data_IF_029105573786
#
_entry.id   IF_029105573786
#
_cell.length_a   1.000
_cell.length_b   1.000
_cell.length_c   1.000
_cell.angle_alpha   90.00
_cell.angle_beta   90.00
_cell.angle_gamma   90.00
#
_symmetry.space_group_name_H-M   'P 1'
#
loop_
_entity.id
_entity.type
_entity.pdbx_description
1 polymer ?
#
# COMPACT_ATOMS: atom_id res chain seq x y z
N UNK A 1 -3.47 14.41 26.78
CA UNK A 1 -2.81 16.02 26.83
C UNK A 1 -1.47 15.98 25.39
N UNK A 2 -0.85 14.74 25.43
CA UNK A 2 0.10 15.17 24.51
C UNK A 2 -0.06 14.77 23.34
N UNK A 3 -0.86 13.79 22.93
CA UNK A 3 -1.76 13.51 21.49
C UNK A 3 -2.14 14.72 20.46
N UNK A 4 -3.16 15.44 22.15
CA UNK A 4 -3.78 16.65 20.90
C UNK A 4 -2.22 17.79 20.51
N UNK A 5 -1.65 17.98 21.26
CA UNK A 5 -0.95 18.71 20.56
C UNK A 5 0.40 18.04 19.38
N UNK A 6 0.56 16.55 19.69
CA UNK A 6 1.52 16.26 18.69
C UNK A 6 0.07 16.50 16.83
N UNK A 7 -0.74 16.04 17.33
CA UNK A 7 -2.20 16.30 15.94
C UNK A 7 -2.28 17.81 15.82
N UNK A 8 -2.16 18.57 16.67
CA UNK A 8 -2.27 20.19 15.96
C UNK A 8 -0.46 19.87 15.42
N UNK A 9 0.56 19.54 15.61
CA UNK A 9 2.02 19.74 15.13
C UNK A 9 2.01 18.77 13.57
N UNK A 10 1.16 18.03 13.43
CA UNK A 10 0.95 17.23 12.07
C UNK A 10 -0.35 17.84 11.22
N UNK A 11 -1.08 18.70 11.66
CA UNK A 11 -2.09 19.35 10.53
C UNK A 11 -1.31 20.95 10.49
N UNK A 12 -0.65 20.99 11.01
CA UNK A 12 0.65 22.28 11.19
C UNK A 12 1.34 21.85 10.00
N UNK A 13 2.07 20.80 10.16
CA UNK A 13 2.94 20.41 9.23
C UNK A 13 2.46 19.95 7.81
N UNK A 14 1.26 19.58 7.28
CA UNK A 14 0.64 19.57 6.52
C UNK A 14 0.07 20.65 6.04
N UNK A 15 -0.33 21.60 6.53
CA UNK A 15 -0.76 23.00 6.26
C UNK A 15 0.50 23.78 5.69
N UNK A 16 1.80 23.53 6.13
CA UNK A 16 2.98 24.06 5.73
C UNK A 16 3.19 23.61 4.53
N UNK A 17 3.27 22.56 4.26
CA UNK A 17 3.51 21.86 3.25
C UNK A 17 2.50 22.02 1.99
N UNK A 18 1.49 22.95 2.33
CA UNK A 18 0.73 23.18 1.16
C UNK A 18 0.97 24.38 0.26
N UNK A 19 1.81 25.20 1.10
CA UNK A 19 2.37 26.17 1.06
C UNK A 19 3.49 26.46 0.02
N UNK A 20 4.57 24.90 0.19
CA UNK A 20 5.83 24.94 -0.14
C UNK A 20 6.15 24.48 -2.21
N UNK A 21 4.67 24.45 -2.62
CA UNK A 21 4.74 23.83 -4.04
C UNK A 21 5.01 25.14 -4.82
N UNK A 22 5.76 26.04 -4.17
CA UNK A 22 5.69 27.02 -5.86
C UNK A 22 7.49 27.49 -5.52
N UNK A 23 8.12 26.92 -5.50
CA UNK A 23 9.78 27.69 -6.31
C UNK A 23 10.69 25.98 -6.57
N UNK A 24 11.34 26.16 -8.00
CA UNK A 24 11.60 25.39 -8.82
C UNK A 24 13.35 25.41 -8.10
N UNK A 25 13.69 24.23 -8.03
CA UNK A 25 14.98 23.50 -8.15
C UNK A 25 15.48 23.50 -8.97
N UNK A 26 17.21 24.11 -9.15
CA UNK A 26 18.12 23.21 -10.52
C UNK A 26 18.71 22.05 -10.06
N UNK A 27 19.13 21.66 -11.26
CA UNK A 27 19.68 20.22 -11.41
C UNK A 27 21.43 20.03 -11.20
N UNK A 28 21.79 19.03 -10.62
CA UNK A 28 23.13 19.00 -10.68
C UNK A 28 23.35 17.39 -10.78
N UNK A 29 24.01 17.36 -11.67
CA UNK A 29 24.85 15.95 -12.38
C UNK A 29 25.48 15.33 -11.77
N UNK A 30 25.71 14.03 -11.15
CA UNK A 30 27.48 13.50 -10.91
C UNK A 30 27.32 12.04 -11.28
N UNK A 31 28.42 11.64 -11.92
CA UNK A 31 29.05 10.07 -12.96
C UNK A 31 29.27 9.29 -12.00
N UNK A 32 28.72 8.09 -12.49
CA UNK A 32 29.59 6.63 -13.05
C UNK A 32 30.44 5.90 -11.94
N UNK A 33 30.52 4.69 -11.33
CA UNK A 33 31.54 3.76 -11.70
C UNK A 33 30.91 2.28 -11.68
N UNK A 34 31.66 1.56 -12.67
CA UNK A 34 31.48 0.56 -12.46
C UNK A 34 32.50 -0.71 -11.79
N UNK A 35 31.98 -1.83 -11.64
CA UNK A 35 33.12 -2.86 -10.80
C UNK A 35 32.02 -4.25 -11.23
N UNK A 36 32.76 -5.30 -11.83
CA UNK A 36 32.44 -6.67 -11.85
C UNK A 36 33.07 -7.70 -10.70
N UNK A 37 33.17 -8.96 -10.50
CA UNK A 37 34.29 -9.92 -11.29
C UNK A 37 33.09 -11.27 -11.08
N UNK A 38 34.03 -11.90 -11.74
CA UNK A 38 34.10 -13.15 -12.88
C UNK A 38 33.89 -14.94 -11.95
N UNK A 39 32.87 -15.22 -12.80
CA UNK A 39 32.95 -17.16 -12.96
C UNK A 39 33.65 -17.94 -12.00
N UNK A 40 32.96 -18.95 -12.20
CA UNK A 40 33.66 -20.32 -12.49
C UNK A 40 32.35 -21.26 -12.54
N UNK A 41 32.85 -22.67 -13.04
CA UNK A 41 31.84 -23.54 -13.80
C UNK A 41 31.34 -25.10 -13.14
N UNK A 42 30.58 -25.76 -13.68
CA UNK A 42 30.48 -27.01 -14.00
C UNK A 42 29.02 -27.47 -13.95
N UNK A 43 28.34 -27.82 -15.22
CA UNK A 43 28.52 -29.31 -15.49
C UNK A 43 27.51 -29.87 -15.45
N UNK A 44 26.23 -30.35 -16.42
CA UNK A 44 25.98 -31.14 -17.48
C UNK A 44 25.02 -32.49 -17.25
N UNK A 45 23.84 -32.46 -17.73
CA UNK A 45 23.04 -33.59 -19.07
C UNK A 45 21.97 -33.53 -19.11
N UNK A 46 21.61 -33.06 -20.52
CA UNK A 46 19.69 -33.50 -21.08
C UNK A 46 19.68 -35.46 -20.68
N UNK A 47 18.22 -35.53 -20.90
CA UNK A 47 17.16 -34.96 -21.73
C UNK A 47 16.29 -35.82 -21.01
N UNK A 48 14.61 -35.05 -21.14
CA UNK A 48 13.88 -36.21 -22.84
C UNK A 48 12.36 -35.54 -22.52
N UNK A 49 11.58 -35.42 -23.51
CA UNK A 49 10.58 -34.47 -23.64
C UNK A 49 9.06 -35.85 -23.53
N UNK A 50 8.16 -35.50 -23.10
CA UNK A 50 6.44 -35.33 -23.81
C UNK A 50 5.27 -35.42 -22.80
N UNK A 51 4.24 -35.89 -22.74
CA UNK A 51 3.47 -34.31 -22.79
C UNK A 51 2.06 -34.39 -21.62
N UNK A 52 2.13 -32.88 -21.41
CA UNK A 52 0.46 -33.00 -20.50
C UNK A 52 0.06 -33.10 -19.29
N UNK A 53 -0.63 -32.31 -18.67
CA UNK A 53 -1.97 -32.15 -18.02
C UNK A 53 -1.06 -31.65 -16.63
N UNK A 54 -2.04 -30.75 -15.85
CA UNK A 54 -2.67 -29.91 -15.03
C UNK A 54 -1.41 -29.24 -14.04
N UNK A 55 -0.67 -28.07 -14.29
CA UNK A 55 -0.32 -27.36 -13.26
C UNK A 55 -0.97 -27.08 -11.78
N UNK A 56 -0.77 -28.21 -10.98
CA UNK A 56 -0.94 -28.41 -9.43
C UNK A 56 0.53 -27.52 -8.98
N UNK A 57 0.10 -26.17 -8.59
CA UNK A 57 1.11 -25.29 -7.37
C UNK A 57 0.58 -25.94 -6.21
N UNK A 58 0.78 -26.91 -5.46
CA UNK A 58 0.64 -27.25 -4.24
C UNK A 58 2.37 -27.36 -3.64
N UNK A 59 3.03 -26.63 -3.03
CA UNK A 59 4.04 -27.49 -1.98
C UNK A 59 5.87 -26.98 -2.49
N UNK A 60 5.70 -25.48 -2.10
CA UNK A 60 6.97 -25.28 -2.24
C UNK A 60 6.89 -24.58 -0.83
N UNK A 61 7.73 -25.43 0.90
CA UNK A 61 7.65 -24.31 1.94
C UNK A 61 8.98 -23.16 0.98
N UNK A 62 8.41 -21.98 1.74
CA UNK A 62 9.06 -20.90 1.35
C UNK A 62 10.07 -20.65 2.81
N UNK A 63 11.47 -20.95 2.51
CA UNK A 63 12.10 -19.94 3.24
C UNK A 63 12.15 -18.64 2.61
N UNK A 64 11.83 -17.41 3.54
CA UNK A 64 11.82 -16.35 3.16
C UNK A 64 13.11 -15.76 3.01
N UNK A 65 13.47 -15.55 1.27
CA UNK A 65 14.88 -15.15 0.96
C UNK A 65 14.18 -13.95 0.36
N UNK A 66 13.98 -12.86 1.30
CA UNK A 66 13.40 -11.80 0.70
C UNK A 66 13.82 -10.38 -0.51
N UNK A 67 14.43 -11.16 -1.55
CA UNK A 67 15.41 -10.17 -2.35
C UNK A 67 13.67 -9.63 -2.69
N UNK A 68 13.16 -8.18 -2.40
CA UNK A 68 12.53 -7.41 -2.72
C UNK A 68 12.34 -8.21 -4.45
N UNK A 69 10.46 -7.92 -4.83
CA UNK A 69 10.86 -8.08 -6.49
C UNK A 69 11.57 -7.28 -7.15
N UNK A 70 12.54 -7.78 -7.68
CA UNK A 70 13.62 -6.66 -7.77
C UNK A 70 12.85 -5.70 -9.28
N UNK A 71 13.32 -4.25 -8.56
CA UNK A 71 12.65 -3.30 -9.64
C UNK A 71 12.03 -2.14 -8.50
N UNK A 72 11.76 -2.57 -6.74
CA UNK A 72 11.04 -1.27 -6.46
C UNK A 72 11.62 -0.40 -5.67
N UNK A 73 12.03 0.37 -6.38
CA UNK A 73 12.00 2.11 -5.81
C UNK A 73 10.82 2.63 -4.95
N UNK A 74 10.55 2.61 -3.99
CA UNK A 74 8.83 3.42 -2.89
C UNK A 74 8.33 4.16 -3.60
N UNK A 75 8.58 4.52 -5.00
CA UNK A 75 7.73 5.94 -5.85
C UNK A 75 7.65 5.32 -7.32
N UNK A 76 7.79 3.95 -7.59
CA UNK A 76 7.63 3.70 -9.03
C UNK A 76 6.82 1.99 -8.59
N UNK A 77 5.51 2.25 -8.96
CA UNK A 77 4.41 1.25 -9.09
C UNK A 77 5.20 0.17 -10.27
N UNK A 78 4.77 -0.78 -10.03
CA UNK A 78 4.63 -1.36 -11.37
C UNK A 78 3.53 -1.23 -12.10
N UNK A 79 3.64 -1.59 -13.24
CA UNK A 79 2.06 -1.42 -14.16
C UNK A 79 1.43 -2.21 -14.51
N UNK A 80 0.26 -2.30 -14.62
CA UNK A 80 -0.28 -3.59 -14.77
C UNK A 80 -0.06 -4.19 -15.29
N UNK A 81 0.49 -3.82 -16.95
CA UNK A 81 0.49 -4.85 -18.00
C UNK A 81 2.17 -5.71 -17.41
N UNK A 82 2.73 -5.23 -16.35
CA UNK A 82 3.74 -6.43 -16.20
C UNK A 82 3.72 -7.21 -15.43
N UNK A 83 2.28 -7.23 -14.47
CA UNK A 83 1.70 -8.35 -13.61
C UNK A 83 0.79 -9.12 -14.56
N UNK A 84 0.19 -8.85 -15.39
CA UNK A 84 -1.28 -9.23 -16.07
C UNK A 84 -1.26 -9.11 -17.26
N UNK A 85 -1.47 -9.63 -18.02
CA UNK A 85 -1.89 -9.76 -19.79
C UNK A 85 -3.09 -9.14 -20.03
N UNK A 86 -3.25 -7.47 -20.34
CA UNK A 86 -4.48 -7.10 -20.44
C UNK A 86 -5.43 -7.42 -21.77
N UNK A 87 -4.26 -7.72 -22.71
CA UNK A 87 -5.00 -8.19 -24.09
C UNK A 87 -6.01 -9.85 -23.83
N UNK A 88 -5.36 -10.62 -23.01
CA UNK A 88 -5.78 -11.52 -22.30
C UNK A 88 -7.34 -11.23 -21.08
N UNK A 89 -7.47 -10.54 -20.44
CA UNK A 89 -7.93 -9.95 -19.35
C UNK A 89 -9.15 -9.00 -20.20
N UNK A 90 -9.09 -9.02 -21.49
CA UNK A 90 -10.28 -8.34 -22.13
C UNK A 90 -11.33 -9.29 -22.09
N UNK A 91 -11.14 -10.32 -22.20
CA UNK A 91 -11.90 -12.03 -22.56
C UNK A 91 -12.75 -12.41 -21.42
N UNK A 92 -12.14 -12.22 -20.19
CA UNK A 92 -12.17 -12.61 -18.83
C UNK A 92 -13.63 -12.09 -17.88
N UNK A 93 -14.36 -12.48 -17.55
CA UNK A 93 -15.10 -12.04 -16.63
C UNK A 93 -14.64 -11.21 -15.25
N UNK A 94 -15.19 -10.81 -14.51
CA UNK A 94 -14.52 -9.98 -13.32
C UNK A 94 -14.56 -10.21 -12.49
N UNK A 95 -14.99 -11.80 -11.98
CA UNK A 95 -15.05 -12.91 -11.27
C UNK A 95 -13.83 -13.76 -11.00
N UNK A 96 -13.42 -14.26 -12.16
CA UNK A 96 -12.42 -14.82 -13.11
C UNK A 96 -10.99 -13.94 -12.76
N UNK A 97 -10.94 -12.55 -13.30
CA UNK A 97 -9.92 -11.87 -13.03
C UNK A 97 -9.88 -11.15 -11.67
N UNK A 98 -10.37 -11.49 -10.70
CA UNK A 98 -10.50 -11.30 -9.11
C UNK A 98 -9.91 -12.32 -8.79
N UNK A 99 -10.09 -14.08 -9.39
CA UNK A 99 -9.23 -15.14 -8.74
C UNK A 99 -8.16 -14.79 -9.19
N UNK A 100 -7.75 -14.73 -10.23
CA UNK A 100 -5.96 -14.21 -11.42
C UNK A 100 -5.58 -13.63 -10.31
N UNK A 101 -5.87 -12.52 -10.04
CA UNK A 101 -5.24 -11.32 -8.80
C UNK A 101 -4.70 -11.91 -7.51
N UNK A 102 -5.78 -12.63 -6.94
CA UNK A 102 -5.75 -13.58 -5.84
C UNK A 102 -4.79 -14.60 -6.21
N UNK A 103 -4.54 -15.41 -7.03
CA UNK A 103 -3.72 -16.49 -7.00
C UNK A 103 -2.48 -15.70 -7.32
N UNK A 104 -1.85 -14.85 -8.01
CA UNK A 104 -0.88 -14.01 -8.47
C UNK A 104 -0.34 -13.35 -7.26
N UNK A 105 -0.77 -12.97 -6.20
CA UNK A 105 -0.33 -12.83 -5.12
C UNK A 105 0.06 -13.75 -4.09
N UNK A 106 -1.07 -15.03 -3.99
CA UNK A 106 -0.73 -16.00 -2.94
C UNK A 106 0.80 -16.25 -3.01
N UNK A 107 1.33 -16.31 -1.46
CA UNK A 107 2.63 -16.51 -1.25
C UNK A 107 3.38 -15.54 -1.88
N UNK A 108 3.49 -14.72 -2.43
CA UNK A 108 4.57 -13.50 -3.01
C UNK A 108 4.85 -12.51 -1.98
N UNK A 109 4.50 -12.50 -0.79
CA UNK A 109 5.28 -11.65 -0.04
C UNK A 109 4.16 -10.28 -0.56
N UNK A 110 3.37 -10.12 -1.10
CA UNK A 110 2.37 -8.80 -1.89
C UNK A 110 1.10 -9.16 -1.23
N UNK A 111 0.54 -8.11 -0.69
CA UNK A 111 -1.22 -8.27 -0.80
C UNK A 111 -1.95 -7.54 -1.92
N UNK A 112 -2.55 -8.25 -2.98
CA UNK A 112 -3.80 -8.68 -3.82
C UNK A 112 -5.09 -8.07 -3.13
N UNK A 113 -5.88 -7.31 -3.22
CA UNK A 113 -7.37 -7.08 -2.98
C UNK A 113 -7.86 -6.38 -4.32
N UNK A 114 -8.77 -6.37 -4.13
CA UNK A 114 -9.97 -6.09 -5.63
C UNK A 114 -10.78 -5.25 -5.00
N UNK A 115 -11.39 -3.95 -5.98
CA UNK A 115 -13.15 -3.35 -5.88
C UNK A 115 -13.81 -3.28 -6.84
N UNK A 116 -14.85 -2.55 -6.58
CA UNK A 116 -15.64 -2.23 -7.40
C UNK A 116 -15.05 -1.01 -8.03
N UNK A 117 -15.43 -0.46 -9.51
CA UNK A 117 -15.32 1.21 -10.03
C UNK A 117 -15.80 1.94 -9.32
N UNK A 118 -16.69 2.09 -8.95
CA UNK A 118 -17.99 2.83 -8.12
C UNK A 118 -17.51 3.08 -6.22
N UNK A 119 -16.80 2.44 -5.83
CA UNK A 119 -15.99 2.64 -4.29
C UNK A 119 -14.82 3.06 -4.65
N UNK A 120 -13.98 2.95 -5.85
CA UNK A 120 -12.39 3.26 -5.79
C UNK A 120 -12.63 4.84 -5.94
N UNK A 121 -14.38 5.53 -6.80
CA UNK A 121 -14.01 6.48 -7.15
C UNK A 121 -14.81 7.66 -6.00
N UNK A 122 -15.40 6.72 -5.48
CA UNK A 122 -16.17 7.43 -3.71
C UNK A 122 -14.51 7.69 -2.74
N UNK A 123 -13.87 6.80 -2.86
CA UNK A 123 -12.52 6.88 -2.47
C UNK A 123 -11.96 8.00 -2.82
N UNK A 124 -11.57 7.67 -3.92
CA UNK A 124 -10.76 9.05 -4.78
C UNK A 124 -11.05 10.65 -4.33
N UNK A 125 -12.35 10.59 -4.43
CA UNK A 125 -13.51 11.60 -4.34
C UNK A 125 -13.22 12.37 -2.63
N UNK A 126 -12.97 11.18 -1.74
CA UNK A 126 -12.77 11.81 -0.22
C UNK A 126 -11.68 12.11 0.02
N UNK A 127 -10.93 11.48 -0.50
CA UNK A 127 -8.97 11.45 -0.37
C UNK A 127 -8.78 12.62 -0.73
N UNK A 128 -9.56 13.21 -2.00
CA UNK A 128 -8.90 15.07 -2.38
C UNK A 128 -9.17 15.88 -1.60
N UNK A 129 -10.31 15.56 -0.85
CA UNK A 129 -10.45 16.46 0.27
C UNK A 129 -9.69 16.43 1.87
N UNK A 130 -9.54 15.20 1.68
CA UNK A 130 -8.92 14.23 3.35
C UNK A 130 -7.62 13.35 3.17
N UNK A 131 -6.75 13.77 2.83
CA UNK A 131 -5.46 12.94 2.58
C UNK A 131 -4.99 12.16 3.46
N UNK A 132 -5.43 12.60 4.81
CA UNK A 132 -4.22 12.33 6.16
C UNK A 132 -5.33 11.70 6.98
N UNK A 133 -5.16 10.63 7.87
CA UNK A 133 -5.32 9.98 8.72
C UNK A 133 -4.40 9.07 9.76
N UNK A 134 -4.86 8.75 11.09
CA UNK A 134 -4.19 8.02 12.07
C UNK A 134 -5.05 6.46 11.92
N UNK A 135 -4.49 5.39 12.28
CA UNK A 135 -4.99 4.22 12.26
C UNK A 135 -4.11 3.62 13.56
N UNK A 136 -4.66 2.96 14.94
CA UNK A 136 -4.59 1.97 15.06
C UNK A 136 -3.85 0.56 15.04
N UNK A 137 -2.90 0.35 14.82
CA UNK A 137 -2.46 -1.33 14.61
C UNK A 137 -2.52 -1.70 15.95
N UNK A 138 -3.00 -2.68 16.56
CA UNK A 138 -2.88 -2.85 17.73
C UNK A 138 -1.99 -4.74 17.94
N UNK A 139 -1.13 -4.67 18.85
CA UNK A 139 0.16 -5.20 18.99
C UNK A 139 -0.19 -5.64 20.43
N UNK A 140 0.15 -6.98 20.69
CA UNK A 140 0.09 -7.51 22.68
C UNK A 140 -0.90 -6.56 23.04
N UNK A 141 -0.75 -6.00 24.04
CA UNK A 141 -1.42 -5.27 24.77
C UNK A 141 -1.51 -4.14 25.19
N UNK A 142 -1.49 -3.38 23.98
CA UNK A 142 -1.34 -2.03 22.99
C UNK A 142 -1.75 -2.03 21.75
N UNK A 143 -1.08 -0.58 21.04
CA UNK A 143 -1.44 -0.47 19.62
C UNK A 143 -0.12 0.29 19.33
N UNK A 144 0.30 0.39 18.09
CA UNK A 144 1.02 1.31 17.60
C UNK A 144 0.13 2.14 16.43
N UNK A 145 0.82 3.67 16.38
CA UNK A 145 -0.24 4.44 15.37
C UNK A 145 0.65 4.58 14.32
N UNK A 146 -0.33 4.13 13.07
CA UNK A 146 -0.10 3.73 11.58
C UNK A 146 -0.73 5.40 11.20
N UNK A 147 0.55 6.22 10.26
CA UNK A 147 0.11 7.71 9.71
C UNK A 147 -0.33 7.07 8.06
N UNK A 148 -1.40 7.38 7.54
CA UNK A 148 -2.14 6.77 6.46
C UNK A 148 -2.13 8.60 5.39
N UNK A 149 -1.44 8.03 4.13
CA UNK A 149 -1.28 9.61 3.47
C UNK A 149 -2.16 8.42 2.14
N UNK A 150 -3.21 9.69 1.58
CA UNK A 150 -3.56 9.16 0.16
C UNK A 150 -2.83 10.45 -1.09
N UNK A 151 -2.08 9.83 -2.02
CA UNK A 151 -1.95 10.24 -2.79
C UNK A 151 -2.57 9.87 -3.96
N UNK A 152 -3.52 9.79 -4.64
CA UNK A 152 -4.09 8.70 -5.38
C UNK A 152 -3.54 8.65 -6.65
N UNK A 153 -3.22 7.51 -7.34
CA UNK A 153 -3.77 6.14 -7.32
C UNK A 153 -3.06 5.47 -5.96
N UNK A 154 -2.11 6.50 -5.41
CA UNK A 154 -1.34 5.39 -4.12
C UNK A 154 -1.94 5.95 -2.82
N UNK A 155 -1.67 5.16 -1.72
CA UNK A 155 -1.77 5.02 -0.48
C UNK A 155 -0.23 4.73 0.31
N UNK A 156 0.03 5.68 1.26
CA UNK A 156 1.27 5.65 1.92
C UNK A 156 0.88 5.00 3.32
N UNK A 157 1.83 4.17 4.07
CA UNK A 157 1.30 3.80 5.35
C UNK A 157 2.39 4.10 6.33
N UNK A 158 3.53 4.65 6.77
CA UNK A 158 4.17 5.04 8.31
C UNK A 158 4.05 5.02 9.58
N UNK A 159 4.57 4.35 10.28
CA UNK A 159 4.42 4.46 11.76
C UNK A 159 4.67 5.73 12.29
N UNK A 160 3.95 6.06 12.55
CA UNK A 160 3.72 7.29 13.42
C UNK A 160 4.71 8.33 13.91
N UNK A 161 5.13 7.54 14.75
CA UNK A 161 6.56 7.90 15.52
C UNK A 161 7.86 8.18 14.62
N UNK A 162 7.77 7.51 13.64
CA UNK A 162 8.62 7.70 12.27
C UNK A 162 8.91 8.56 11.40
N UNK A 163 7.33 8.56 11.28
CA UNK A 163 7.05 9.97 10.68
C UNK A 163 7.45 11.32 10.97
N UNK A 164 6.94 11.35 12.65
CA UNK A 164 7.57 12.59 13.02
C UNK A 164 9.33 12.73 12.86
N UNK A 165 10.06 11.52 12.61
CA UNK A 165 11.55 11.44 13.23
C UNK A 165 11.88 11.97 11.71
N UNK A 166 11.34 11.58 10.50
CA UNK A 166 12.09 11.76 9.12
C UNK A 166 10.96 11.90 8.45
N UNK A 167 9.69 12.39 8.48
CA UNK A 167 8.71 12.43 7.71
C UNK A 167 8.32 11.21 6.75
N UNK A 168 8.24 11.33 5.26
CA UNK A 168 7.52 9.81 4.39
C UNK A 168 8.61 8.92 4.07
N UNK A 169 10.32 9.54 4.22
CA UNK A 169 10.84 8.58 3.63
C UNK A 169 11.69 7.57 4.14
N UNK A 170 10.68 6.58 4.59
CA UNK A 170 10.42 5.51 5.46
C UNK A 170 9.32 4.90 5.12
N UNK A 171 8.46 4.47 4.28
CA UNK A 171 7.46 4.16 3.90
C UNK A 171 7.17 2.62 4.66
N UNK A 172 6.61 2.17 5.53
CA UNK A 172 6.26 0.65 6.02
C UNK A 172 5.57 -0.24 5.00
N UNK A 173 4.71 0.54 4.10
CA UNK A 173 3.83 -0.22 3.35
C UNK A 173 3.20 1.23 2.25
N UNK A 174 3.32 0.56 1.09
CA UNK A 174 2.57 1.92 -0.44
C UNK A 174 1.64 0.61 -0.91
N UNK A 175 0.12 1.29 -0.43
CA UNK A 175 -0.92 0.79 -1.87
C UNK A 175 -0.58 1.27 -3.30
N UNK A 176 -1.24 0.21 -4.28
CA UNK A 176 -1.16 1.28 -5.48
C UNK A 176 -2.66 0.70 -6.22
N UNK A 177 -3.59 1.46 -7.16
CA UNK A 177 -5.11 1.12 -7.18
C UNK A 177 -4.32 1.48 -9.01
N UNK A 178 -4.77 -0.04 -9.26
CA UNK A 178 -5.11 -0.21 -10.74
C UNK A 178 -6.20 0.30 -11.81
N UNK A 179 -7.23 1.12 -12.12
CA UNK A 179 -7.98 2.00 -13.02
C UNK A 179 -8.36 1.54 -14.29
N UNK A 180 -7.37 0.59 -14.90
CA UNK A 180 -7.35 0.38 -16.62
C UNK A 180 -8.61 -0.70 -16.92
N UNK A 181 -9.15 -1.76 -16.04
CA UNK A 181 -10.42 -1.91 -16.28
C UNK A 181 -11.72 -1.28 -15.64
N UNK A 182 -11.43 -0.29 -15.23
CA UNK A 182 -12.48 0.13 -14.38
C UNK A 182 -13.74 0.81 -14.95
N UNK A 183 -13.88 0.90 -16.06
CA UNK A 183 -14.87 0.88 -17.27
C UNK A 183 -15.25 -0.13 -18.18
N UNK A 184 -14.58 -1.08 -18.65
CA UNK A 184 -15.07 -1.88 -19.21
C UNK A 184 -15.20 -3.27 -18.27
N UNK A 185 -15.02 -3.07 -16.74
CA UNK A 185 -15.11 -4.58 -16.28
C UNK A 185 -15.55 -4.02 -14.84
N UNK A 186 -15.84 -2.82 -14.52
CA UNK A 186 -16.50 -2.13 -12.87
C UNK A 186 -15.18 -3.33 -12.17
N UNK A 187 -13.97 -3.18 -12.39
CA UNK A 187 -13.00 -3.40 -11.33
C UNK A 187 -12.00 -2.83 -11.39
N UNK A 188 -11.25 -2.46 -9.97
CA UNK A 188 -10.10 -1.69 -9.53
C UNK A 188 -9.48 -3.13 -8.96
N UNK A 189 -7.98 -3.31 -9.02
CA UNK A 189 -6.99 -3.96 -8.63
C UNK A 189 -6.51 -3.24 -7.45
N UNK A 190 -5.48 -3.84 -6.72
CA UNK A 190 -5.08 -3.03 -5.20
C UNK A 190 -3.48 -4.04 -5.11
N UNK A 191 -2.70 -3.18 -4.94
CA UNK A 191 -1.75 -3.95 -4.91
C UNK A 191 -1.04 -3.62 -3.31
N UNK A 192 -0.68 -4.05 -2.28
CA UNK A 192 -0.25 -3.79 -1.41
C UNK A 192 1.55 -4.75 -1.18
N UNK A 193 2.62 -3.42 -1.02
CA UNK A 193 3.72 -3.66 -1.58
C UNK A 193 4.60 -3.12 0.14
N UNK A 194 4.61 -4.51 1.06
CA UNK A 194 5.05 -4.01 2.02
C UNK A 194 6.81 -3.68 1.99
N UNK A 195 7.17 -2.73 2.82
CA UNK A 195 8.54 -2.11 2.72
C UNK A 195 9.61 -2.28 3.36
N UNK A 196 8.85 -2.48 4.78
CA UNK A 196 9.56 -2.72 6.06
C UNK A 196 8.91 -3.88 7.02
N UNK A 197 9.82 -5.33 6.08
CA UNK A 197 8.79 -6.46 6.51
C UNK A 197 9.24 -7.13 7.66
N UNK A 198 10.21 -6.10 8.64
CA UNK A 198 10.27 -6.03 9.98
C UNK A 198 10.02 -5.54 10.87
N UNK A 199 9.14 -4.57 10.15
CA UNK A 199 8.13 -3.61 10.83
C UNK A 199 6.71 -3.85 11.13
N UNK A 200 6.65 -4.62 9.77
CA UNK A 200 4.94 -4.70 9.53
C UNK A 200 4.93 -6.77 9.30
N UNK A 201 3.65 -7.12 9.52
CA UNK A 201 3.31 -8.76 8.80
C UNK A 201 2.45 -8.29 7.80
N UNK A 202 2.39 -9.01 7.07
CA UNK A 202 2.00 -9.29 5.47
C UNK A 202 0.02 -9.04 5.87
N UNK A 203 -0.42 -9.68 7.19
CA UNK A 203 -1.76 -9.84 7.89
C UNK A 203 -1.81 -8.22 8.51
N UNK A 204 -0.97 -7.71 9.57
CA UNK A 204 -1.26 -6.55 9.61
C UNK A 204 -1.27 -5.20 8.06
N UNK A 205 -0.53 -5.41 7.41
CA UNK A 205 -0.20 -4.52 6.21
C UNK A 205 -1.79 -4.95 5.58
N UNK A 206 -2.35 -5.91 4.97
CA UNK A 206 -3.23 -6.33 4.94
C UNK A 206 -4.86 -5.32 5.70
N UNK A 207 -4.69 -5.92 6.78
CA UNK A 207 -5.79 -5.34 7.97
C UNK A 207 -5.60 -3.43 7.59
N UNK A 208 -4.41 -3.04 8.18
CA UNK A 208 -4.44 -1.59 7.80
C UNK A 208 -4.94 -0.69 6.70
N UNK A 209 -4.57 -1.58 5.57
CA UNK A 209 -5.54 -1.19 3.84
C UNK A 209 -6.66 -1.53 3.87
N UNK A 210 -7.36 -3.04 4.43
CA UNK A 210 -8.75 -2.57 4.54
C UNK A 210 -9.37 -1.58 5.51
N UNK A 211 -9.05 -1.16 6.81
CA UNK A 211 -9.08 -0.23 7.59
C UNK A 211 -9.13 1.29 7.03
N UNK A 212 -8.13 1.46 6.02
CA UNK A 212 -8.23 2.81 5.70
C UNK A 212 -9.22 2.69 4.46
N UNK A 213 -9.86 1.79 3.65
CA UNK A 213 -10.56 1.48 3.09
C UNK A 213 -11.83 2.01 3.60
N UNK A 214 -12.20 1.22 4.90
CA UNK A 214 -13.65 1.28 5.43
C UNK A 214 -13.74 2.62 5.90
N UNK A 215 -12.79 3.62 6.20
CA UNK A 215 -12.78 5.30 6.69
C UNK A 215 -12.99 5.79 5.94
N UNK A 216 -12.77 5.61 4.31
CA UNK A 216 -12.93 6.64 2.91
C UNK A 216 -14.32 5.75 2.51
N UNK A 217 -14.58 4.57 2.68
CA UNK A 217 -15.99 4.09 1.77
C UNK A 217 -17.34 4.25 3.06
N UNK A 218 -17.44 4.06 4.10
CA UNK A 218 -18.29 4.21 5.44
C UNK A 218 -18.80 5.61 5.81
N UNK A 219 -19.74 6.79 5.13
CA UNK A 219 -20.08 7.30 5.92
C UNK A 219 -19.80 7.97 7.26
N UNK A 220 -20.29 7.01 8.57
CA UNK A 220 -19.58 7.29 9.70
C UNK A 220 -18.22 7.21 10.18
N UNK A 221 -17.92 6.19 9.64
CA UNK A 221 -15.89 6.58 9.51
C UNK A 221 -15.64 7.67 8.75
N UNK A 222 -16.08 7.91 7.73
CA UNK A 222 -15.71 9.15 7.54
C UNK A 222 -16.21 10.53 7.78
N UNK A 223 -16.40 11.19 8.43
CA UNK A 223 -16.38 11.95 9.21
C UNK A 223 -15.86 11.81 10.64
N UNK A 224 -15.12 11.32 10.72
CA UNK A 224 -13.74 11.50 11.61
C UNK A 224 -12.15 11.49 10.64
N UNK A 225 -12.34 11.23 9.59
CA UNK A 225 -11.45 11.66 8.29
C UNK A 225 -11.55 13.36 8.42
N UNK A 226 -12.94 13.27 8.27
CA UNK A 226 -13.32 15.45 8.08
C UNK A 226 -12.91 15.82 9.20
N UNK A 227 -13.41 15.11 10.18
CA UNK A 227 -12.69 15.93 11.36
C UNK A 227 -11.13 15.99 11.91
N UNK A 228 -10.33 14.91 10.93
CA UNK A 228 -9.23 14.96 11.26
C UNK A 228 -8.31 16.03 10.23
N UNK A 229 -8.94 16.35 9.13
CA UNK A 229 -8.25 16.85 8.28
C UNK A 229 -8.80 18.59 8.16
N UNK A 230 -10.17 18.81 8.45
CA UNK A 230 -10.60 19.76 8.12
C UNK A 230 -10.85 20.83 10.12
N UNK A 231 -11.17 19.81 10.84
CA UNK A 231 -11.53 20.05 12.18
C UNK A 231 -10.55 19.68 13.07
N UNK A 232 -9.25 19.68 13.10
CA UNK A 232 -8.40 19.01 13.90
C UNK A 232 -9.03 18.88 15.44
N UNK A 233 -8.80 20.34 15.70
CA UNK A 233 -9.41 20.72 17.44
C UNK A 233 -10.66 19.80 17.79
N UNK A 234 -11.64 19.27 17.05
CA UNK A 234 -12.63 18.49 17.38
C UNK A 234 -12.52 16.89 17.33
N UNK A 235 -11.29 16.73 16.77
CA UNK A 235 -10.89 15.11 16.51
C UNK A 235 -10.07 14.61 18.03
N UNK A 236 -10.94 13.42 18.56
CA UNK A 236 -10.67 12.72 19.38
C UNK A 236 -10.38 11.53 19.10
N UNK A 237 -8.57 11.07 19.06
CA UNK A 237 -7.84 9.82 18.32
C UNK A 237 -9.02 8.42 19.57
N UNK A 238 -9.34 8.30 20.59
CA UNK A 238 -10.21 7.51 21.26
C UNK A 238 -11.92 7.23 20.26
N UNK A 239 -12.51 8.05 19.64
CA UNK A 239 -13.47 7.98 19.15
C UNK A 239 -12.82 7.08 17.41
N UNK A 240 -11.78 7.12 17.11
CA UNK A 240 -11.37 6.00 16.40
C UNK A 240 -11.11 4.55 16.98
N UNK A 241 -10.35 4.60 18.04
CA UNK A 241 -10.68 3.23 18.97
C UNK A 241 -11.69 3.03 19.12
N UNK A 242 -12.87 2.80 19.23
CA UNK A 242 -14.45 3.32 19.53
C UNK A 242 -15.01 2.47 18.15
N UNK A 243 -14.58 3.36 16.98
CA UNK A 243 -15.24 3.08 15.43
C UNK A 243 -14.26 1.48 15.42
N UNK A 244 -13.57 1.02 15.48
CA UNK A 244 -12.54 -0.17 15.48
C UNK A 244 -12.70 -1.19 16.28
N UNK A 245 -13.66 -0.88 17.66
CA UNK A 245 -14.09 -1.78 18.71
C UNK A 245 -12.46 -2.23 19.14
N UNK A 246 -11.94 -1.15 19.67
CA UNK A 246 -10.62 -1.18 19.95
C UNK A 246 -10.67 -1.12 21.85
N UNK A 247 -9.65 -1.99 22.56
CA UNK A 247 -9.97 -1.28 23.79
C UNK A 247 -9.64 0.10 24.06
N UNK A 248 -10.29 0.83 25.20
CA UNK A 248 -9.49 2.31 25.29
C UNK A 248 -9.09 2.33 26.74
N UNK A 249 -7.16 2.06 26.56
CA UNK A 249 -6.32 1.94 27.55
C UNK A 249 -6.01 3.79 28.29
#
# INVERSE_FOLDING_TARGET
>A
MKLRRILSSISNLAAERLSFYSTRCPSRQISTSRSSPSQRNAGSNLSEALPGSHVKWARLGSVRNSRFASGFTPLQPKPLDSIMDLERAKTKSSEELTSIWDDYHLGRGHIGMTMKAQLYRLLEQRAAECRYFVIPLWRGSGYITMFAQVEAPHMIFTGLEDYKARGTQAPYLTSTFYTELSETKDLVFIRGDVVFTSKLTDEEAKWIMETAQSFYLNDTRYKLLERFNKHTHEFEFKDVLQALDMPIL
#
